data_IF_857610896728
#
_entry.id   IF_857610896728
#
_cell.length_a   1.000
_cell.length_b   1.000
_cell.length_c   1.000
_cell.angle_alpha   90.00
_cell.angle_beta   90.00
_cell.angle_gamma   90.00
#
_symmetry.space_group_name_H-M   'P 1'
#
loop_
_entity.id
_entity.type
_entity.pdbx_description
1 polymer ?
#
# COMPACT_ATOMS: atom_id res chain seq x y z
N UNK A 1 -23.28 -9.14 15.03
CA UNK A 1 -21.84 -9.46 15.68
C UNK A 1 -21.49 -9.60 16.84
N UNK A 2 -21.73 -8.91 17.67
CA UNK A 2 -21.38 -8.29 19.06
C UNK A 2 -22.17 -9.16 20.32
N UNK A 3 -23.74 -9.75 19.67
CA UNK A 3 -24.38 -11.07 20.13
C UNK A 3 -23.79 -11.69 19.41
N UNK A 4 -23.54 -12.26 18.52
CA UNK A 4 -22.68 -13.17 18.33
C UNK A 4 -21.57 -13.46 18.56
N UNK A 5 -20.53 -12.96 19.41
CA UNK A 5 -19.47 -12.82 19.88
C UNK A 5 -19.43 -12.70 21.17
N UNK A 6 -20.81 -12.87 22.02
CA UNK A 6 -21.24 -12.18 23.30
C UNK A 6 -20.35 -11.37 24.02
N UNK A 7 -20.36 -10.18 22.92
CA UNK A 7 -19.69 -8.93 23.66
C UNK A 7 -20.87 -7.70 23.98
N UNK A 8 -20.74 -7.26 25.50
CA UNK A 8 -21.70 -6.80 26.07
C UNK A 8 -21.19 -5.28 25.40
N UNK A 9 -21.54 -3.90 24.36
CA UNK A 9 -21.38 -2.99 23.73
C UNK A 9 -20.73 -1.96 24.97
N UNK A 10 -20.88 -1.98 25.95
CA UNK A 10 -20.45 -1.56 27.35
C UNK A 10 -19.02 -1.48 27.91
N UNK A 11 -18.69 -2.99 27.35
CA UNK A 11 -17.35 -3.23 27.34
C UNK A 11 -16.22 -2.75 26.16
N UNK A 12 -17.28 -2.58 25.16
CA UNK A 12 -16.01 -1.49 24.05
C UNK A 12 -15.88 0.17 24.85
N UNK A 13 -14.89 0.69 23.98
CA UNK A 13 -14.70 2.18 23.91
C UNK A 13 -15.77 3.31 23.44
N UNK A 14 -16.26 3.79 23.58
CA UNK A 14 -17.08 4.51 22.75
C UNK A 14 -16.48 5.27 21.54
N UNK A 15 -17.33 5.23 20.62
CA UNK A 15 -16.68 6.00 18.81
C UNK A 15 -17.14 7.40 19.59
N UNK A 16 -15.96 8.43 19.34
CA UNK A 16 -15.69 9.65 19.52
C UNK A 16 -15.89 10.00 17.83
N UNK A 17 -16.29 11.38 18.16
CA UNK A 17 -15.77 12.18 16.80
C UNK A 17 -14.58 12.71 16.62
N UNK A 18 -13.83 12.77 15.43
CA UNK A 18 -12.77 12.67 14.71
C UNK A 18 -11.65 14.32 15.36
N UNK A 19 -12.22 15.25 15.99
CA UNK A 19 -11.94 16.50 16.43
C UNK A 19 -11.94 16.37 18.36
N UNK A 20 -12.72 15.28 18.87
CA UNK A 20 -12.32 14.85 20.63
C UNK A 20 -10.87 14.89 20.40
N UNK A 21 -10.93 15.71 21.86
CA UNK A 21 -9.45 16.06 22.57
C UNK A 21 -9.98 16.45 23.89
N UNK A 22 -8.65 16.04 24.58
CA UNK A 22 -8.37 16.31 25.92
C UNK A 22 -7.46 16.93 26.48
N UNK A 23 -6.72 17.85 27.52
CA UNK A 23 -5.68 17.64 28.01
C UNK A 23 -4.77 16.65 28.89
N UNK A 24 -3.63 16.39 28.54
CA UNK A 24 -2.72 15.19 29.15
C UNK A 24 -3.08 15.84 30.57
N UNK A 25 -3.29 14.32 31.44
CA UNK A 25 -3.98 14.08 32.83
C UNK A 25 -2.84 12.85 33.25
N UNK A 26 -2.82 13.08 34.48
CA UNK A 26 -2.64 11.82 35.59
C UNK A 26 -0.82 12.29 35.36
N UNK A 27 -0.23 10.74 35.31
CA UNK A 27 0.82 10.35 34.97
C UNK A 27 1.96 10.79 33.60
N UNK A 28 1.13 10.61 32.60
CA UNK A 28 1.57 11.33 31.28
C UNK A 28 1.96 12.63 31.50
N UNK A 29 0.44 13.48 32.11
CA UNK A 29 1.21 14.76 32.27
C UNK A 29 2.22 15.26 32.90
N UNK A 30 2.98 14.53 34.24
CA UNK A 30 3.76 14.71 35.26
C UNK A 30 5.39 14.19 34.41
N UNK A 31 4.92 13.18 33.38
CA UNK A 31 5.85 12.88 32.31
C UNK A 31 6.79 13.93 31.04
N UNK A 32 5.44 14.55 30.79
CA UNK A 32 5.44 15.23 29.72
C UNK A 32 4.70 16.67 30.13
N UNK A 33 5.18 17.64 30.63
CA UNK A 33 5.04 19.13 31.81
C UNK A 33 5.03 19.98 30.59
N UNK A 34 6.11 19.46 29.84
CA UNK A 34 5.81 20.64 28.92
C UNK A 34 4.59 20.64 27.47
N UNK A 35 3.84 19.59 27.31
CA UNK A 35 2.61 19.33 26.54
C UNK A 35 1.40 19.42 27.48
N UNK A 36 1.37 19.21 28.84
CA UNK A 36 0.39 19.50 29.86
C UNK A 36 -1.04 20.17 29.46
N UNK A 37 -0.59 21.62 28.64
CA UNK A 37 -1.57 22.02 27.83
C UNK A 37 -2.41 22.24 26.21
N UNK A 38 -1.39 21.32 25.78
CA UNK A 38 -1.44 21.06 24.45
C UNK A 38 -2.88 19.91 24.49
N UNK A 39 -3.70 19.75 23.59
CA UNK A 39 -4.80 19.41 22.89
C UNK A 39 -4.40 17.91 22.16
N UNK A 40 -4.83 16.53 23.51
CA UNK A 40 -4.11 15.29 22.95
C UNK A 40 -5.96 14.95 22.07
N UNK A 41 -5.74 14.77 20.81
CA UNK A 41 -6.89 14.06 20.15
C UNK A 41 -6.80 12.68 20.05
N UNK A 42 -7.92 12.02 19.79
CA UNK A 42 -8.08 10.69 19.53
C UNK A 42 -7.33 10.02 18.89
N UNK A 43 -6.98 8.71 18.89
CA UNK A 43 -6.27 8.32 18.19
C UNK A 43 -6.63 8.32 16.53
N UNK A 44 -5.93 8.60 15.11
CA UNK A 44 -6.04 7.70 13.94
C UNK A 44 -5.37 6.68 13.38
N UNK A 45 -5.67 5.92 12.85
CA UNK A 45 -4.94 4.86 12.39
C UNK A 45 -3.75 5.79 11.27
N UNK A 46 -2.95 4.53 11.07
CA UNK A 46 -2.05 4.36 10.38
C UNK A 46 -1.97 4.57 9.15
N UNK A 47 -2.36 3.80 8.70
CA UNK A 47 -3.30 3.70 7.18
C UNK A 47 -3.77 4.94 6.35
N UNK A 48 -4.69 5.80 7.75
CA UNK A 48 -5.42 7.20 7.22
C UNK A 48 -4.30 7.73 7.11
N UNK A 49 -3.55 8.20 8.48
CA UNK A 49 -2.61 9.53 8.45
C UNK A 49 -1.37 8.83 7.12
N UNK A 50 -1.00 8.09 6.90
CA UNK A 50 -0.10 7.46 5.81
C UNK A 50 -0.54 8.06 4.16
N UNK A 51 -2.06 8.09 4.21
CA UNK A 51 -2.72 8.33 2.97
C UNK A 51 -2.53 10.00 3.21
N UNK A 52 -2.98 10.58 4.43
CA UNK A 52 -3.09 12.09 3.85
C UNK A 52 -1.60 12.56 4.41
N UNK A 53 -0.48 11.86 4.64
CA UNK A 53 0.52 12.43 4.64
C UNK A 53 1.26 12.45 3.41
N UNK A 54 0.35 11.88 2.18
CA UNK A 54 0.88 12.18 0.65
C UNK A 54 -0.15 13.00 0.43
N UNK A 55 -1.36 13.67 1.11
CA UNK A 55 -1.58 14.79 0.22
C UNK A 55 -3.17 13.61 -0.28
N UNK A 56 -3.09 12.60 -0.18
CA UNK A 56 -4.14 11.73 -0.61
C UNK A 56 -5.66 11.47 0.15
N UNK A 57 -6.02 12.76 0.18
CA UNK A 57 -7.04 13.27 1.20
C UNK A 57 -8.57 13.06 0.45
N UNK A 58 -9.08 12.84 -1.13
CA UNK A 58 -10.12 12.76 -1.74
C UNK A 58 -9.93 11.46 -2.21
N UNK A 59 -10.92 11.36 -2.95
CA UNK A 59 -11.04 9.54 -4.04
C UNK A 59 -10.37 10.08 -5.63
N UNK A 60 -9.98 11.32 -5.62
CA UNK A 60 -8.95 11.54 -7.12
C UNK A 60 -7.91 11.16 -7.11
N UNK A 61 -7.23 10.58 -5.41
CA UNK A 61 -6.16 9.95 -5.07
C UNK A 61 -5.88 9.32 -4.75
N UNK A 62 -5.01 8.11 -4.66
CA UNK A 62 -4.72 6.93 -3.91
C UNK A 62 -2.97 6.76 -3.42
N UNK A 63 -2.72 6.95 -2.20
CA UNK A 63 -1.82 6.24 -1.49
C UNK A 63 -1.41 4.83 -1.57
N UNK A 64 -0.11 5.04 -2.81
CA UNK A 64 0.88 3.32 -3.13
C UNK A 64 1.71 3.25 -2.07
N UNK A 65 1.98 2.74 -0.99
CA UNK A 65 3.01 2.50 0.27
C UNK A 65 3.73 1.11 -0.04
N UNK A 66 4.72 0.98 -0.48
CA UNK A 66 5.96 -0.05 -0.68
C UNK A 66 7.26 -0.14 0.34
N UNK A 67 6.67 -0.74 1.34
CA UNK A 67 7.42 -0.51 2.82
C UNK A 67 8.34 -2.16 2.45
N UNK A 68 8.44 -2.77 3.62
CA UNK A 68 8.51 -4.09 3.77
C UNK A 68 7.61 -5.01 3.29
N UNK A 69 6.55 -4.70 3.65
CA UNK A 69 5.20 -4.76 2.86
C UNK A 69 4.58 -3.81 2.29
N UNK A 70 3.19 -4.06 1.52
CA UNK A 70 2.99 -2.89 0.83
C UNK A 70 1.27 -2.50 0.75
N UNK A 71 0.60 -1.75 0.31
CA UNK A 71 -0.64 -1.30 0.29
C UNK A 71 -1.06 0.00 -0.24
N UNK A 72 -2.17 0.17 -1.06
CA UNK A 72 -2.94 0.60 -1.86
C UNK A 72 -4.13 1.22 -1.25
N UNK A 73 -4.13 2.37 -0.76
CA UNK A 73 -5.41 3.23 -0.30
C UNK A 73 -6.36 4.10 -1.15
N UNK A 74 -7.73 4.55 -0.83
CA UNK A 74 -8.03 5.58 -0.84
C UNK A 74 -9.07 6.15 -0.19
N UNK A 75 -9.41 7.47 -0.11
CA UNK A 75 -10.91 7.38 0.70
C UNK A 75 -11.83 7.68 -0.72
N UNK A 76 -12.89 7.05 -0.13
CA UNK A 76 -13.75 6.87 -0.91
C UNK A 76 -15.17 8.34 -0.48
N UNK A 77 -15.98 8.60 -0.80
CA UNK A 77 -16.78 9.57 -0.31
C UNK A 77 -17.99 8.86 0.35
N UNK A 78 -18.36 7.84 -0.48
CA UNK A 78 -19.54 7.33 -0.53
C UNK A 78 -19.14 5.77 -0.64
N UNK A 79 -18.61 5.40 1.00
CA UNK A 79 -18.34 3.62 0.77
C UNK A 79 -19.95 3.15 0.74
N UNK A 80 -19.09 2.23 -0.43
CA UNK A 80 -20.03 0.85 -0.70
C UNK A 80 -20.42 0.39 0.53
N UNK A 81 -21.98 -0.57 0.73
CA UNK A 81 -21.78 -1.05 1.61
C UNK A 81 -21.00 -2.57 1.86
N UNK A 82 -20.51 -3.06 0.30
CA UNK A 82 -19.91 -4.25 -0.14
C UNK A 82 -18.90 -3.64 -0.81
N UNK A 83 -17.45 -4.29 -0.43
CA UNK A 83 -16.22 -3.97 -0.93
C UNK A 83 -16.19 -4.79 -1.51
N UNK A 84 -15.53 -4.87 -3.14
CA UNK A 84 -15.36 -5.70 -3.87
C UNK A 84 -13.92 -7.02 -2.95
N UNK A 85 -14.04 -7.82 -3.39
CA UNK A 85 -13.22 -9.14 -2.56
C UNK A 85 -11.38 -8.59 -3.03
N UNK A 86 -10.56 -8.72 -2.00
CA UNK A 86 -9.44 -8.24 -1.79
C UNK A 86 -9.14 -6.86 -1.30
N UNK A 87 -10.47 -6.06 -0.80
CA UNK A 87 -10.17 -4.85 -0.29
C UNK A 87 -10.79 -4.63 0.95
N UNK A 88 -10.60 -3.55 1.94
CA UNK A 88 -10.81 -3.81 3.45
C UNK A 88 -11.57 -2.16 3.29
N UNK A 89 -12.23 -1.86 3.96
CA UNK A 89 -12.51 -0.42 4.53
C UNK A 89 -12.31 -0.24 5.80
N UNK A 90 -12.42 1.50 6.55
CA UNK A 90 -12.82 2.04 7.76
C UNK A 90 -12.98 3.41 7.03
N UNK A 91 -14.32 3.02 8.34
CA UNK A 91 -15.12 3.95 7.58
C UNK A 91 -14.49 4.98 9.04
N UNK A 92 -14.96 6.72 8.00
CA UNK A 92 -14.40 7.58 9.11
C UNK A 92 -15.39 8.61 9.79
N UNK A 93 -15.58 9.26 10.19
CA UNK A 93 -16.17 9.95 11.37
C UNK A 93 -16.76 11.05 10.19
N UNK A 94 -16.17 11.59 9.46
CA UNK A 94 -17.29 12.58 8.54
C UNK A 94 -18.04 11.45 7.29
N UNK A 95 -18.27 10.47 7.69
CA UNK A 95 -19.15 9.93 6.67
C UNK A 95 -18.45 8.91 5.78
N UNK A 96 -16.94 9.55 5.32
CA UNK A 96 -16.34 8.71 4.37
C UNK A 96 -15.56 7.55 4.96
N UNK A 97 -15.20 6.67 3.21
CA UNK A 97 -14.01 5.98 4.07
C UNK A 97 -12.39 5.77 3.66
N UNK A 98 -12.01 5.22 4.07
CA UNK A 98 -10.67 4.72 3.67
C UNK A 98 -10.62 3.39 3.17
N UNK A 99 -10.61 3.23 1.97
CA UNK A 99 -10.25 1.96 0.97
C UNK A 99 -9.27 1.15 0.58
N UNK A 100 -9.06 0.08 0.88
CA UNK A 100 -7.91 -0.32 0.26
C UNK A 100 -7.27 -1.65 -0.26
N UNK A 101 -6.28 -2.15 -0.68
CA UNK A 101 -6.23 -3.90 -0.19
C UNK A 101 -4.63 -3.32 0.40
N UNK A 102 -4.52 -4.90 0.82
CA UNK A 102 -3.10 -4.75 1.84
C UNK A 102 -2.07 -5.84 1.22
N UNK A 103 -0.78 -5.95 0.65
CA UNK A 103 -0.06 -6.87 0.08
C UNK A 103 1.07 -7.20 1.32
N UNK A 104 1.36 -8.27 2.16
CA UNK A 104 2.66 -8.80 2.45
C UNK A 104 3.59 -8.99 2.02
N UNK A 105 3.48 -8.51 0.74
CA UNK A 105 4.65 -8.80 -0.35
C UNK A 105 5.22 -6.87 -0.49
N UNK A 106 5.91 -6.63 -0.86
CA UNK A 106 6.80 -5.31 -0.73
C UNK A 106 8.42 -6.01 -0.60
N UNK A 107 9.34 -5.00 -0.15
CA UNK A 107 10.65 -5.07 0.06
C UNK A 107 11.13 -6.50 0.21
N UNK A 108 10.72 -6.63 1.49
CA UNK A 108 10.33 -7.94 2.34
C UNK A 108 10.71 -8.98 1.55
N UNK A 109 9.69 -9.57 0.31
CA UNK A 109 10.20 -10.76 -0.15
C UNK A 109 11.11 -10.76 -0.98
N UNK A 110 11.58 -9.24 -2.10
CA UNK A 110 12.54 -9.26 -2.76
C UNK A 110 14.05 -9.11 -2.13
N UNK A 111 13.99 -8.92 -0.51
CA UNK A 111 15.03 -9.17 0.17
C UNK A 111 15.31 -10.42 0.51
N UNK A 112 14.12 -11.04 0.80
CA UNK A 112 14.07 -12.86 0.89
C UNK A 112 15.05 -13.78 0.19
N UNK A 113 14.28 -13.15 -0.93
CA UNK A 113 14.93 -13.89 -2.45
C UNK A 113 16.07 -13.66 -2.62
N UNK A 114 16.64 -12.18 -2.71
CA UNK A 114 17.93 -12.23 -2.87
C UNK A 114 18.85 -13.14 -1.62
N UNK A 115 18.61 -13.01 -0.43
CA UNK A 115 19.51 -14.16 0.39
C UNK A 115 18.97 -15.09 0.17
N UNK A 116 18.14 -15.72 -0.88
CA UNK A 116 18.06 -17.26 -1.12
C UNK A 116 18.83 -17.69 -2.58
N UNK A 117 19.11 -16.45 -3.23
CA UNK A 117 19.79 -16.51 -3.88
C UNK A 117 21.29 -16.26 -4.25
N UNK A 118 22.05 -16.38 -2.45
CA UNK A 118 23.26 -15.52 -2.45
C UNK A 118 23.73 -14.44 -2.66
N UNK A 119 23.05 -13.49 -2.93
CA UNK A 119 23.29 -12.35 -3.68
C UNK A 119 22.76 -11.12 -3.42
N UNK A 120 23.41 -10.01 -3.44
CA UNK A 120 22.92 -8.97 -2.89
C UNK A 120 22.30 -8.22 -3.51
N UNK A 121 20.85 -7.42 -2.88
CA UNK A 121 19.90 -6.62 -3.48
C UNK A 121 20.03 -5.51 -4.75
N UNK A 122 21.68 -4.69 -4.07
CA UNK A 122 22.05 -4.06 -5.47
C UNK A 122 22.51 -4.38 -6.70
N UNK A 123 22.76 -5.65 -6.31
CA UNK A 123 23.57 -6.53 -7.49
C UNK A 123 22.74 -7.01 -8.69
N UNK A 124 21.60 -7.36 -7.91
CA UNK A 124 20.46 -8.01 -8.48
C UNK A 124 19.59 -6.96 -8.93
N UNK A 125 19.46 -5.73 -8.32
CA UNK A 125 18.82 -4.48 -8.84
C UNK A 125 19.27 -3.98 -10.31
N UNK A 126 20.85 -3.49 -10.22
CA UNK A 126 21.82 -3.50 -11.06
C UNK A 126 21.56 -4.57 -12.37
N UNK A 127 21.39 -6.03 -12.12
CA UNK A 127 20.89 -7.01 -13.46
C UNK A 127 19.90 -7.31 -13.70
N UNK A 128 18.80 -6.84 -12.77
CA UNK A 128 17.64 -6.68 -13.48
C UNK A 128 17.16 -5.92 -14.00
N UNK A 129 17.49 -4.75 -13.99
CA UNK A 129 17.02 -3.25 -14.39
C UNK A 129 17.52 -3.49 -16.56
N UNK A 130 18.15 -3.88 -16.55
CA UNK A 130 18.85 -4.31 -17.83
C UNK A 130 17.92 -5.43 -18.50
N UNK A 131 17.09 -6.37 -17.85
CA UNK A 131 16.43 -7.17 -18.35
C UNK A 131 14.89 -6.46 -19.27
N UNK A 132 14.59 -7.11 -20.30
CA UNK A 132 13.16 -6.02 -20.73
C UNK A 132 12.18 -6.58 -20.27
N UNK A 133 10.82 -6.15 -20.01
CA UNK A 133 9.61 -6.30 -18.96
C UNK A 133 9.51 -7.63 -19.54
N UNK A 134 9.19 -8.59 -18.37
CA UNK A 134 8.31 -9.58 -18.29
C UNK A 134 9.08 -10.80 -19.39
N UNK A 135 10.16 -10.26 -19.95
CA UNK A 135 10.57 -10.92 -21.09
C UNK A 135 11.33 -12.45 -20.53
N UNK A 136 11.70 -12.90 -19.23
CA UNK A 136 12.05 -14.15 -18.53
C UNK A 136 10.68 -15.19 -18.69
N UNK A 137 10.26 -14.98 -18.71
CA UNK A 137 9.19 -15.99 -19.32
C UNK A 137 8.75 -16.96 -17.86
N UNK A 138 9.22 -16.34 -16.83
CA UNK A 138 8.88 -16.79 -15.63
C UNK A 138 7.43 -16.48 -14.98
N UNK A 139 6.27 -16.80 -14.01
CA UNK A 139 5.45 -16.45 -13.73
C UNK A 139 5.86 -16.70 -12.14
N UNK A 140 5.17 -15.65 -11.48
CA UNK A 140 5.77 -15.66 -9.76
C UNK A 140 4.48 -15.07 -8.82
N UNK A 141 4.33 -16.39 -7.54
CA UNK A 141 3.01 -16.02 -6.76
C UNK A 141 4.10 -15.65 -5.60
N UNK A 142 4.30 -14.04 -5.25
CA UNK A 142 5.10 -13.86 -3.94
C UNK A 142 5.01 -14.12 -2.80
N UNK A 143 4.08 -14.99 -2.14
CA UNK A 143 3.78 -14.93 -0.91
C UNK A 143 4.40 -15.55 0.01
N UNK A 144 5.47 -15.35 0.28
CA UNK A 144 6.42 -16.01 1.22
C UNK A 144 6.06 -16.30 3.04
N UNK A 145 5.15 -15.16 3.06
CA UNK A 145 4.21 -15.03 4.51
C UNK A 145 3.03 -15.08 4.67
N UNK A 146 2.25 -15.57 3.46
CA UNK A 146 1.25 -15.88 3.58
C UNK A 146 0.46 -14.33 2.68
N UNK A 147 -0.51 -14.40 2.04
CA UNK A 147 -1.05 -13.61 1.56
C UNK A 147 -2.38 -12.86 2.43
N UNK A 148 -2.46 -11.20 2.55
CA UNK A 148 -3.07 -10.32 2.71
C UNK A 148 -3.86 -10.15 1.57
N UNK A 149 -4.24 -10.26 0.55
CA UNK A 149 -4.72 -9.67 -0.22
C UNK A 149 -4.04 -10.24 -1.80
N UNK A 150 -4.45 -10.08 -2.63
CA UNK A 150 -6.14 -10.07 -2.87
C UNK A 150 -6.63 -11.00 -2.64
N UNK A 151 -6.33 -12.51 -2.82
CA UNK A 151 -7.66 -13.37 -1.89
C UNK A 151 -7.32 -13.84 -0.34
N UNK A 152 -6.71 -13.33 0.44
CA UNK A 152 -6.86 -13.64 2.18
C UNK A 152 -6.45 -14.65 2.33
N UNK A 153 -5.57 -15.81 1.27
CA UNK A 153 -4.90 -17.22 1.94
C UNK A 153 -3.91 -16.71 2.69
N UNK A 154 -3.96 -16.99 4.14
CA UNK A 154 -3.32 -16.90 4.79
C UNK A 154 -1.89 -17.72 5.01
N UNK A 155 -2.39 -19.16 4.52
CA UNK A 155 -1.71 -20.46 4.33
C UNK A 155 -0.45 -20.34 2.98
N UNK A 156 -1.20 -19.52 2.26
CA UNK A 156 -0.52 -19.43 0.74
C UNK A 156 0.98 -19.06 1.04
N UNK A 157 1.99 -19.72 -0.08
CA UNK A 157 3.18 -19.72 -0.17
C UNK A 157 3.49 -19.85 -1.48
N UNK A 158 5.00 -19.04 -1.52
CA UNK A 158 5.59 -18.59 -2.87
C UNK A 158 5.51 -19.78 -3.58
N UNK A 159 5.25 -19.21 -4.80
CA UNK A 159 5.61 -20.37 -6.43
C UNK A 159 6.05 -19.61 -7.18
N UNK A 160 7.11 -20.25 -7.96
CA UNK A 160 7.59 -19.65 -9.41
C UNK A 160 7.66 -21.17 -10.21
N UNK A 161 7.30 -20.90 -11.14
CA UNK A 161 6.95 -21.46 -12.56
C UNK A 161 8.00 -20.40 -13.85
N UNK A 162 8.59 -21.94 -15.04
CA UNK A 162 8.70 -21.11 -16.09
C UNK A 162 10.18 -21.69 -16.20
N UNK A 163 10.74 -22.07 -14.78
CA UNK A 163 12.02 -22.01 -14.70
C UNK A 163 12.66 -23.06 -15.67
N UNK A 164 13.77 -22.54 -15.94
CA UNK A 164 14.69 -23.55 -16.70
C UNK A 164 16.24 -23.92 -16.67
N UNK A 165 16.97 -24.77 -17.27
CA UNK A 165 18.39 -24.82 -17.03
C UNK A 165 19.36 -23.16 -17.66
N UNK A 166 19.02 -22.23 -17.81
CA UNK A 166 19.60 -21.32 -18.31
C UNK A 166 18.83 -19.79 -17.52
N UNK A 167 18.20 -20.39 -16.61
CA UNK A 167 17.60 -18.81 -15.75
C UNK A 167 18.50 -18.37 -14.86
N UNK A 168 18.53 -16.94 -15.17
CA UNK A 168 19.49 -16.72 -14.62
C UNK A 168 19.25 -15.89 -12.57
N UNK A 169 19.38 -15.46 -11.74
CA UNK A 169 19.23 -15.19 -10.63
C UNK A 169 18.59 -13.79 -10.75
N UNK A 170 19.02 -12.98 -12.01
CA UNK A 170 18.34 -11.55 -12.03
C UNK A 170 17.01 -11.70 -12.30
N UNK A 171 16.86 -13.01 -13.39
CA UNK A 171 15.31 -13.00 -14.15
C UNK A 171 14.55 -13.56 -12.76
N UNK A 172 15.01 -14.20 -11.74
CA UNK A 172 14.49 -14.65 -10.87
C UNK A 172 13.84 -13.25 -10.01
N UNK A 173 14.78 -12.89 -9.99
CA UNK A 173 14.69 -11.30 -9.16
C UNK A 173 14.02 -10.34 -9.72
N UNK A 174 13.93 -10.36 -10.95
CA UNK A 174 13.15 -9.55 -11.44
C UNK A 174 11.48 -10.00 -11.54
N UNK A 175 11.32 -11.85 -11.85
CA UNK A 175 9.91 -11.78 -11.46
C UNK A 175 9.32 -11.70 -10.05
N UNK A 176 10.56 -11.29 -9.17
CA UNK A 176 9.96 -10.92 -7.90
C UNK A 176 9.44 -9.44 -7.78
N UNK A 177 9.72 -8.78 -8.18
CA UNK A 177 9.21 -7.06 -8.32
C UNK A 177 8.47 -6.97 -9.11
N UNK A 178 7.87 -7.19 -10.39
CA UNK A 178 6.84 -7.95 -11.43
C UNK A 178 5.57 -8.16 -10.72
N UNK A 179 5.81 -9.58 -10.15
CA UNK A 179 4.66 -9.89 -9.27
C UNK A 179 4.05 -9.01 -8.32
N UNK A 180 4.76 -8.34 -7.81
CA UNK A 180 4.19 -7.57 -6.79
C UNK A 180 3.65 -6.28 -7.27
N UNK A 181 4.37 -6.23 -8.29
CA UNK A 181 3.65 -4.98 -9.25
C UNK A 181 2.45 -4.80 -9.75
N UNK A 182 2.12 -6.45 -10.09
CA UNK A 182 0.86 -6.97 -10.66
C UNK A 182 -0.11 -7.33 -9.30
N UNK A 183 0.14 -7.97 -8.37
CA UNK A 183 -0.50 -7.32 -7.25
C UNK A 183 -1.78 -6.41 -6.95
N UNK A 184 -0.26 -4.93 -7.14
CA UNK A 184 -1.19 -4.10 -6.72
C UNK A 184 -1.83 -3.47 -7.99
N UNK A 185 -1.67 -3.91 -9.32
CA UNK A 185 -2.23 -3.42 -10.52
C UNK A 185 -4.08 -4.25 -10.02
N UNK A 186 -3.65 -5.56 -9.69
CA UNK A 186 -5.09 -5.92 -9.53
C UNK A 186 -5.73 -4.95 -8.12
N UNK A 187 -5.16 -4.83 -7.25
CA UNK A 187 -6.05 -4.37 -6.02
C UNK A 187 -6.13 -2.80 -6.22
N UNK A 188 -5.57 -1.80 -7.38
CA UNK A 188 -5.73 -0.87 -8.05
C UNK A 188 -6.90 -0.49 -8.33
N UNK A 189 -7.20 -1.56 -9.85
CA UNK A 189 -8.46 -1.79 -10.73
C UNK A 189 -9.76 -2.27 -9.76
N UNK A 190 -9.58 -3.10 -8.56
CA UNK A 190 -10.80 -2.96 -7.85
C UNK A 190 -10.97 -1.64 -6.83
N UNK A 191 -10.00 -1.17 -6.69
CA UNK A 191 -10.28 -0.14 -5.70
C UNK A 191 -10.82 1.08 -7.12
N UNK A 192 -10.46 1.32 -8.01
CA UNK A 192 -11.19 2.23 -8.73
C UNK A 192 -12.43 1.95 -9.55
N UNK A 193 -13.13 0.73 -9.10
CA UNK A 193 -14.55 0.29 -8.98
C UNK A 193 -15.17 1.32 -7.54
N UNK A 194 -14.65 1.71 -6.85
CA UNK A 194 -15.27 1.64 -5.77
C UNK A 194 -15.36 3.71 -5.78
N UNK A 195 -14.17 3.75 -6.21
CA UNK A 195 -13.68 5.10 -6.08
C UNK A 195 -14.23 6.51 -7.68
N UNK A 196 -14.64 5.42 -8.32
CA UNK A 196 -15.35 6.37 -9.54
C UNK A 196 -14.39 6.81 -10.71
N UNK A 197 -13.21 5.95 -10.84
CA UNK A 197 -12.13 6.12 -11.77
C UNK A 197 -10.67 5.76 -11.18
N UNK A 198 -9.92 5.78 -12.11
CA UNK A 198 -8.43 5.50 -11.46
C UNK A 198 -8.02 6.54 -10.78
N UNK A 199 -7.44 7.20 -10.03
CA UNK A 199 -7.00 7.72 -9.23
C UNK A 199 -5.79 8.55 -9.56
N UNK A 200 -5.38 9.76 -9.45
CA UNK A 200 -3.71 9.92 -9.36
C UNK A 200 -3.03 9.04 -8.35
N UNK A 201 -1.93 8.41 -8.37
CA UNK A 201 -1.25 7.71 -7.47
C UNK A 201 -0.12 8.31 -6.73
N UNK A 202 -0.03 8.63 -5.82
CA UNK A 202 1.38 9.23 -4.74
C UNK A 202 1.41 7.89 -4.52
N UNK A 203 2.97 7.97 -4.50
CA UNK A 203 3.93 6.60 -3.90
C UNK A 203 4.72 6.99 -3.35
N UNK A 204 4.92 5.64 -1.72
CA UNK A 204 6.13 5.94 -0.91
C UNK A 204 6.24 4.90 -0.37
N UNK A 205 7.72 4.76 0.36
CA UNK A 205 7.83 3.71 0.97
C UNK A 205 9.55 3.61 0.88
N UNK A 206 10.17 2.51 1.65
CA UNK A 206 11.24 2.71 1.94
C UNK A 206 12.41 1.31 0.80
N UNK A 207 11.04 0.33 0.24
CA UNK A 207 11.43 -0.13 -1.39
C UNK A 207 11.62 0.52 -2.38
N UNK A 208 10.51 1.63 -2.58
CA UNK A 208 10.62 2.81 -3.54
C UNK A 208 11.62 3.52 -3.69
N UNK A 209 12.13 3.70 -2.70
CA UNK A 209 13.29 4.91 -2.25
C UNK A 209 14.65 3.82 -2.42
N UNK A 210 14.96 2.67 -2.52
CA UNK A 210 15.51 2.08 -2.70
C UNK A 210 15.78 1.41 -4.35
N UNK A 211 14.72 1.02 -5.05
CA UNK A 211 14.76 0.49 -6.13
C UNK A 211 14.11 1.69 -7.35
N UNK A 212 14.38 1.66 -8.19
CA UNK A 212 14.36 2.77 -9.44
C UNK A 212 13.49 1.78 -10.12
N UNK A 213 14.06 0.30 -10.43
CA UNK A 213 13.18 -0.68 -11.19
C UNK A 213 11.32 -0.59 -10.87
N UNK A 214 11.69 -1.15 -9.43
CA UNK A 214 10.44 -1.34 -8.65
C UNK A 214 9.21 0.07 -8.89
N UNK A 215 9.70 1.26 -9.13
CA UNK A 215 9.16 2.21 -9.66
C UNK A 215 8.49 2.31 -11.37
N UNK A 216 9.67 2.02 -11.90
CA UNK A 216 9.18 1.74 -13.45
C UNK A 216 8.25 0.87 -13.68
N UNK A 217 8.07 -0.40 -13.03
CA UNK A 217 7.67 -1.73 -12.54
C UNK A 217 6.49 -1.37 -12.67
N UNK A 218 6.39 -0.88 -11.31
CA UNK A 218 5.05 -0.15 -10.77
C UNK A 218 4.12 1.02 -11.82
N UNK A 219 4.69 1.56 -12.54
CA UNK A 219 4.41 2.42 -13.45
C UNK A 219 3.37 2.04 -14.58
N UNK A 220 4.67 0.90 -15.33
CA UNK A 220 4.05 -0.47 -16.53
C UNK A 220 3.06 -1.20 -16.03
N UNK A 221 2.91 -1.80 -15.09
CA UNK A 221 2.11 -2.71 -14.61
C UNK A 221 0.47 -1.87 -14.42
N UNK A 222 0.53 -0.82 -13.64
CA UNK A 222 -0.84 0.09 -13.44
C UNK A 222 -1.11 0.80 -14.57
N UNK A 223 -0.13 0.62 -15.74
CA UNK A 223 -0.53 1.33 -17.41
C UNK A 223 -0.55 2.92 -17.08
N UNK A 224 -0.16 3.90 -16.19
CA UNK A 224 -0.16 4.79 -16.22
C UNK A 224 0.95 5.45 -15.00
N UNK A 225 1.27 7.38 -15.18
CA UNK A 225 1.78 7.90 -14.31
C UNK A 225 2.06 7.44 -13.02
N UNK A 226 2.94 7.15 -11.67
CA UNK A 226 2.89 7.42 -10.59
C UNK A 226 3.77 8.67 -9.86
N UNK A 227 3.40 8.95 -9.12
CA UNK A 227 4.31 10.34 -8.66
C UNK A 227 5.13 9.60 -6.76
N UNK A 228 6.18 9.36 -7.17
CA UNK A 228 6.62 9.32 -5.91
C UNK A 228 7.15 10.31 -5.02
N UNK A 229 7.01 10.15 -3.91
CA UNK A 229 6.99 11.44 -3.21
C UNK A 229 8.28 11.30 -2.19
N UNK A 230 8.66 12.92 -1.87
CA UNK A 230 10.15 12.64 -1.09
C UNK A 230 9.89 12.57 0.09
N UNK A 231 8.08 11.91 1.03
CA UNK A 231 8.14 12.29 2.20
C UNK A 231 8.11 10.93 2.69
N UNK A 232 9.92 11.00 3.41
CA UNK A 232 10.04 9.59 3.94
C UNK A 232 8.78 9.49 5.23
N UNK A 233 7.79 10.55 5.88
CA UNK A 233 7.66 9.86 7.39
C UNK A 233 6.00 10.27 7.11
N UNK A 234 5.41 9.60 6.17
CA UNK A 234 3.71 9.70 5.23
C UNK A 234 3.33 9.95 6.45
N UNK A 235 2.83 9.11 7.41
CA UNK A 235 2.42 8.76 8.48
C UNK A 235 2.13 9.63 9.47
N UNK A 236 3.09 10.05 10.02
CA UNK A 236 4.02 11.11 10.94
C UNK A 236 3.24 12.69 10.55
N UNK A 237 3.55 13.13 9.26
CA UNK A 237 3.16 14.12 8.79
C UNK A 237 1.62 14.03 8.65
N UNK A 238 0.87 12.88 8.15
CA UNK A 238 -0.53 13.00 7.75
C UNK A 238 -1.08 13.23 9.51
N UNK A 239 -0.68 12.32 10.52
CA UNK A 239 -1.29 12.27 12.06
C UNK A 239 -0.70 14.13 12.63
N UNK A 240 0.35 14.77 11.88
CA UNK A 240 0.12 16.30 12.15
C UNK A 240 -0.60 16.94 11.70
N UNK A 241 -0.52 16.95 10.27
CA UNK A 241 -2.12 17.45 9.31
C UNK A 241 -3.36 17.16 9.81
N UNK A 242 -4.12 15.92 10.43
CA UNK A 242 -5.28 15.52 11.01
C UNK A 242 -5.44 16.08 12.31
N UNK A 243 -3.97 16.42 13.46
CA UNK A 243 -4.01 17.21 14.32
C UNK A 243 -3.95 18.89 14.36
N UNK A 244 -3.51 19.41 13.12
CA UNK A 244 -3.77 20.82 13.04
C UNK A 244 -5.10 21.12 12.46
N UNK A 245 -5.73 20.25 11.58
CA UNK A 245 -6.88 20.66 11.15
C UNK A 245 -7.76 20.13 12.09
N UNK A 246 -7.66 19.30 13.06
CA UNK A 246 -8.60 19.14 14.66
C UNK A 246 -8.63 19.96 15.18
N UNK A 247 -7.32 21.06 15.31
CA UNK A 247 -6.91 22.04 16.46
C UNK A 247 -7.76 23.01 15.80
N UNK A 248 -8.33 23.29 14.50
CA UNK A 248 -8.55 24.95 13.90
C UNK A 248 -7.78 25.43 12.85
N UNK A 249 -5.80 25.01 13.32
CA UNK A 249 -4.92 25.86 12.82
C UNK A 249 -4.65 26.14 11.38
N UNK A 250 -5.38 24.79 10.76
CA UNK A 250 -5.80 24.60 9.12
C UNK A 250 -7.27 24.23 9.12
N UNK A 251 -7.55 24.80 7.82
CA UNK A 251 -9.13 24.79 7.53
C UNK A 251 -9.72 23.09 7.09
N UNK A 252 -8.34 22.30 6.78
CA UNK A 252 -8.73 21.06 6.40
C UNK A 252 -7.22 20.41 7.05
N UNK A 253 -7.02 18.93 6.35
CA UNK A 253 -5.73 18.49 6.30
C UNK A 253 -4.82 18.64 4.65
N UNK A 254 -6.38 18.74 4.04
CA UNK A 254 -5.39 19.08 2.19
C UNK A 254 -5.17 20.28 2.08
N UNK A 255 -5.02 21.51 3.35
CA UNK A 255 -4.78 22.68 3.30
C UNK A 255 -3.05 22.54 3.37
N UNK A 256 -2.45 21.76 4.19
CA UNK A 256 -1.04 21.15 4.24
C UNK A 256 -0.12 20.82 2.97
N UNK A 257 0.50 22.00 2.77
CA UNK A 257 1.52 21.56 0.66
C UNK A 257 1.55 20.12 1.22
N UNK A 258 1.02 19.30 -0.31
CA UNK A 258 1.71 18.94 -0.74
C UNK A 258 3.08 18.06 -0.83
N UNK A 259 3.58 17.15 -0.55
CA UNK A 259 5.05 16.73 -0.46
C UNK A 259 5.57 17.11 -2.04
N UNK A 260 6.84 17.32 -2.12
CA UNK A 260 7.71 16.91 -3.66
C UNK A 260 7.15 16.21 -4.11
N UNK A 261 7.37 15.53 -5.33
CA UNK A 261 7.14 14.16 -6.09
C UNK A 261 7.59 14.37 -7.27
N UNK A 262 8.55 13.06 -7.75
CA UNK A 262 8.63 13.10 -9.14
C UNK A 262 7.87 11.85 -9.60
N UNK A 263 7.62 12.40 -11.02
CA UNK A 263 6.79 11.64 -11.71
C UNK A 263 7.46 10.30 -12.53
N UNK A 264 7.20 9.30 -12.48
CA UNK A 264 7.54 8.37 -13.26
C UNK A 264 6.15 7.38 -14.31
N UNK A 265 6.85 7.99 -15.54
CA UNK A 265 5.95 7.55 -16.47
C UNK A 265 6.29 6.12 -17.16
N UNK A 266 5.16 5.06 -17.64
CA UNK A 266 4.87 4.39 -18.05
C UNK A 266 5.58 4.04 -19.48
N UNK A 267 6.15 3.16 -19.61
CA UNK A 267 6.69 2.84 -21.47
C UNK A 267 5.79 1.90 -22.22
N UNK A 268 5.18 2.42 -22.93
CA UNK A 268 4.21 1.65 -23.69
C UNK A 268 4.08 0.21 -24.01
N UNK A 269 5.54 -0.43 -24.29
CA UNK A 269 6.17 -2.04 -24.12
C UNK A 269 5.95 -2.32 -23.14
N UNK A 270 6.39 -1.95 -21.90
CA UNK A 270 6.15 -1.91 -20.76
C UNK A 270 4.97 -2.75 -19.96
N UNK A 271 3.79 -1.82 -20.49
CA UNK A 271 2.19 -2.11 -20.22
C UNK A 271 1.96 -3.46 -21.01
N UNK A 272 1.83 -3.51 -21.93
CA UNK A 272 1.36 -4.37 -23.01
C UNK A 272 1.99 -5.89 -22.76
N UNK A 273 3.48 -5.76 -22.08
CA UNK A 273 4.04 -6.91 -21.58
C UNK A 273 3.67 -7.12 -20.12
N UNK A 274 3.79 -6.33 -19.30
CA UNK A 274 2.84 -6.73 -17.72
C UNK A 274 1.23 -7.14 -17.74
N UNK A 275 0.75 -6.17 -18.97
CA UNK A 275 -1.12 -7.42 -19.27
C UNK A 275 -0.75 -8.32 -19.28
N UNK A 276 0.06 -9.24 -20.18
CA UNK A 276 0.30 -10.77 -20.52
C UNK A 276 0.97 -11.31 -19.05
N UNK A 277 1.83 -10.55 -18.09
CA UNK A 277 2.01 -11.34 -17.42
C UNK A 277 1.07 -11.34 -16.40
N UNK A 278 0.46 -10.66 -16.18
CA UNK A 278 -0.75 -10.47 -15.49
C UNK A 278 -1.64 -11.81 -15.29
N UNK A 279 -1.92 -12.08 -16.53
CA UNK A 279 -2.74 -13.09 -16.85
C UNK A 279 -2.26 -14.54 -16.32
N UNK A 280 -0.75 -14.49 -16.46
CA UNK A 280 -0.08 -15.65 -16.66
C UNK A 280 0.06 -16.00 -14.76
N UNK A 281 0.08 -14.83 -14.02
CA UNK A 281 0.16 -14.71 -12.58
C UNK A 281 -1.10 -15.16 -12.46
N UNK A 282 -2.51 -14.60 -12.81
CA UNK A 282 -3.51 -14.82 -12.21
C UNK A 282 -4.22 -16.61 -12.66
N UNK A 283 -3.57 -17.05 -13.91
CA UNK A 283 -3.64 -18.73 -14.19
C UNK A 283 -2.92 -19.40 -13.08
N UNK A 284 -1.59 -19.03 -12.52
CA UNK A 284 -0.79 -19.53 -11.60
C UNK A 284 -1.53 -19.31 -10.19
N UNK A 285 -2.16 -18.66 -9.94
CA UNK A 285 -3.34 -18.23 -8.70
C UNK A 285 -4.38 -19.28 -8.52
N UNK A 286 -4.81 -18.87 -9.67
CA UNK A 286 -6.14 -20.35 -9.51
C UNK A 286 -5.71 -21.32 -9.99
N UNK A 287 -4.54 -21.98 -10.39
CA UNK A 287 -4.27 -23.57 -10.14
C UNK A 287 -4.15 -24.00 -8.78
N UNK A 288 -3.20 -22.64 -7.92
CA UNK A 288 -2.64 -23.83 -7.19
C UNK A 288 -3.76 -23.12 -5.83
N UNK A 289 -4.27 -21.67 -5.78
CA UNK A 289 -5.19 -21.54 -4.72
C UNK A 289 -6.54 -21.54 -5.09
N UNK A 290 -6.85 -21.30 -6.26
CA UNK A 290 -8.40 -21.37 -6.51
C UNK A 290 -8.99 -22.59 -6.48
N UNK A 291 -10.23 -22.66 -5.16
CA UNK A 291 -10.95 -23.63 -4.93
C UNK A 291 -12.22 -23.09 -5.26
#
# INVERSE_FOLDING_TARGET
MLETLAIDAAALPTISPAAASAPLSGPAARRWPALAGAPWFVPWSDALCGNVGLGCVKGTSTALQVGTSGAIRAIAEQPAPVLPDGLFGHRLADGTALVGGQLSEGGGVAAAVARLLGRSMPSLESAASKLPPAAHGLALLPYLAGERGPGYHAAARGALTGVGLATAPEEVFRAVLESIALDFAALDRRLGTVVGGPPRVVASGGALARSPLLADILAGALGRPIELSSEAEASTRGAAALALAAAGVIASPAALAAPATTTVRPQAAAVDAYRAAAERQADLYARLLGS
#
